data_IF_899000336272
#
_entry.id   IF_899000336272
#
_cell.length_a   1.000
_cell.length_b   1.000
_cell.length_c   1.000
_cell.angle_alpha   90.00
_cell.angle_beta   90.00
_cell.angle_gamma   90.00
#
_symmetry.space_group_name_H-M   'P 1'
#
loop_
_entity.id
_entity.type
_entity.pdbx_description
1 polymer ?
#
# COMPACT_ATOMS: atom_id res chain seq x y z
N UNK A 1 2.59 15.87 19.59
CA UNK A 1 1.98 14.72 18.07
C UNK A 1 2.98 14.78 17.21
N UNK A 2 3.76 13.47 16.63
CA UNK A 2 4.41 13.48 16.23
C UNK A 2 3.75 12.46 14.65
N UNK A 3 3.25 13.95 13.19
CA UNK A 3 2.67 13.12 12.40
C UNK A 3 3.54 12.37 12.04
N UNK A 4 2.98 11.70 11.32
CA UNK A 4 4.30 11.00 10.09
C UNK A 4 4.18 11.58 8.73
N UNK A 5 5.05 11.29 8.09
CA UNK A 5 4.83 11.57 6.88
C UNK A 5 3.98 10.73 5.99
N UNK A 6 3.68 10.76 4.80
CA UNK A 6 2.33 10.12 4.16
C UNK A 6 3.29 8.67 3.66
N UNK A 7 4.19 9.18 2.98
CA UNK A 7 5.26 8.42 2.36
C UNK A 7 5.24 7.20 3.26
N UNK A 8 5.20 7.39 4.95
CA UNK A 8 5.58 6.36 5.95
C UNK A 8 4.52 5.98 6.32
N UNK A 9 3.36 6.83 6.46
CA UNK A 9 2.16 6.07 7.37
C UNK A 9 1.62 5.08 6.20
N UNK A 10 1.63 5.46 4.95
CA UNK A 10 1.15 4.86 3.86
C UNK A 10 1.35 2.84 4.18
N UNK A 11 2.59 2.88 4.70
CA UNK A 11 2.62 0.98 5.15
C UNK A 11 2.26 0.72 6.50
N UNK A 12 2.18 1.54 7.64
CA UNK A 12 1.26 1.59 8.61
C UNK A 12 0.23 1.39 8.60
N UNK A 13 -0.71 1.70 7.49
CA UNK A 13 -2.22 1.42 7.15
C UNK A 13 -1.94 -0.14 6.00
N UNK A 14 -1.12 -0.18 5.00
CA UNK A 14 -1.16 -1.23 4.41
C UNK A 14 -0.38 -2.81 5.23
N UNK A 15 0.36 -2.54 5.78
CA UNK A 15 0.40 -4.02 6.56
C UNK A 15 -0.65 -4.15 7.32
N UNK A 16 -1.35 -3.07 8.23
CA UNK A 16 -2.74 -3.53 8.67
C UNK A 16 -3.57 -4.69 8.02
N UNK A 17 -4.19 -3.27 6.64
CA UNK A 17 -5.00 -4.36 6.13
C UNK A 17 -4.60 -5.53 5.16
N UNK A 18 -3.52 -5.90 4.67
CA UNK A 18 -2.83 -7.26 4.23
C UNK A 18 -3.09 -7.90 5.31
N UNK A 19 -3.06 -8.22 6.96
CA UNK A 19 -2.85 -8.62 7.98
C UNK A 19 -4.72 -8.88 8.13
N UNK A 20 -5.05 -8.31 8.03
CA UNK A 20 -7.34 -8.42 7.45
C UNK A 20 -7.36 -9.45 6.07
N UNK A 21 -6.47 -8.60 5.12
CA UNK A 21 -7.09 -9.15 3.62
C UNK A 21 -6.52 -10.88 3.20
N UNK A 22 -5.31 -11.22 4.02
CA UNK A 22 -5.00 -12.52 3.66
C UNK A 22 -5.62 -13.51 4.86
N UNK A 23 -6.13 -13.20 5.99
CA UNK A 23 -6.81 -14.24 6.49
C UNK A 23 -8.17 -14.80 6.66
N UNK A 24 -8.84 -15.76 6.58
CA UNK A 24 -10.12 -15.88 6.41
C UNK A 24 -11.12 -15.49 7.74
N UNK A 25 -10.98 -13.77 7.75
CA UNK A 25 -11.51 -13.29 8.99
C UNK A 25 -13.35 -12.85 9.19
N UNK A 26 -13.95 -13.70 9.88
CA UNK A 26 -16.01 -13.30 9.80
C UNK A 26 -15.90 -12.34 10.71
N UNK A 27 -15.17 -11.76 12.11
CA UNK A 27 -15.51 -11.37 12.57
C UNK A 27 -15.71 -9.47 11.83
N UNK A 28 -17.24 -9.17 12.50
CA UNK A 28 -17.45 -7.34 12.25
C UNK A 28 -16.94 -7.07 12.24
N UNK A 29 -15.79 -6.27 12.94
CA UNK A 29 -15.04 -5.42 13.38
C UNK A 29 -13.79 -5.75 12.97
N UNK A 30 -13.16 -6.60 12.18
CA UNK A 30 -12.05 -7.04 11.37
C UNK A 30 -11.93 -6.82 9.73
N UNK A 31 -13.59 -6.94 9.57
CA UNK A 31 -14.07 -6.77 8.51
C UNK A 31 -14.21 -4.91 7.90
N UNK A 32 -14.91 -4.23 9.08
CA UNK A 32 -14.68 -3.08 9.15
C UNK A 32 -13.22 -2.02 9.10
N UNK A 33 -12.70 -2.91 9.94
CA UNK A 33 -10.82 -1.76 9.93
C UNK A 33 -10.81 -2.39 8.77
N UNK A 34 -10.35 -3.28 7.92
CA UNK A 34 -10.15 -3.89 6.54
C UNK A 34 -10.39 -2.64 5.66
N UNK A 35 -12.01 -2.37 5.29
CA UNK A 35 -12.82 -1.85 4.68
C UNK A 35 -11.95 0.13 5.17
N UNK A 36 -12.19 0.54 6.46
CA UNK A 36 -11.93 1.37 6.83
C UNK A 36 -9.90 1.79 6.63
N UNK A 37 -9.26 0.91 6.70
CA UNK A 37 -8.08 0.96 6.13
C UNK A 37 -7.74 1.09 4.74
N UNK A 38 -8.93 0.36 4.02
CA UNK A 38 -8.82 0.39 2.23
C UNK A 38 -8.83 2.09 1.95
N UNK A 39 -10.00 2.51 2.51
CA UNK A 39 -10.55 3.68 2.13
C UNK A 39 -9.76 5.01 2.70
N UNK A 40 -8.63 4.49 3.96
CA UNK A 40 -7.61 5.44 4.09
C UNK A 40 -6.29 5.13 3.27
N UNK A 41 -6.10 4.32 2.57
CA UNK A 41 -4.96 3.89 1.54
C UNK A 41 -5.30 4.61 0.48
N UNK A 42 -6.52 4.24 -0.31
CA UNK A 42 -6.89 5.00 -1.51
C UNK A 42 -6.82 6.65 -1.45
N UNK A 43 -7.06 7.16 -0.14
CA UNK A 43 -7.29 8.29 0.52
C UNK A 43 -5.47 8.72 0.08
N UNK A 44 -4.66 7.72 0.96
CA UNK A 44 -3.42 8.49 0.94
C UNK A 44 -2.83 8.28 0.04
N UNK A 45 -2.97 7.65 -1.27
CA UNK A 45 -2.35 7.23 -2.53
C UNK A 45 -2.82 8.69 -3.23
N UNK A 46 -3.88 9.28 -3.26
CA UNK A 46 -4.44 9.87 -4.33
C UNK A 46 -3.68 11.50 -3.54
N UNK A 47 -3.89 11.80 -2.41
CA UNK A 47 -3.18 12.82 -1.55
C UNK A 47 -1.61 13.03 -1.89
N UNK A 48 -0.92 11.46 -2.04
CA UNK A 48 0.61 11.69 -2.51
C UNK A 48 0.44 12.09 -3.47
N UNK A 49 -0.33 11.66 -4.75
CA UNK A 49 -0.36 12.33 -6.19
C UNK A 49 -0.43 13.39 -6.45
N UNK A 50 -1.29 14.02 -5.64
CA UNK A 50 -2.01 15.56 -5.60
C UNK A 50 -0.59 16.53 -5.37
N UNK A 51 0.49 16.05 -4.14
CA UNK A 51 1.01 17.05 -3.48
C UNK A 51 2.42 16.36 -3.29
N UNK A 52 2.69 15.65 -5.20
CA UNK A 52 4.16 15.06 -5.69
C UNK A 52 5.10 14.63 -4.63
N UNK A 53 4.24 13.35 -3.97
CA UNK A 53 5.05 13.15 -3.05
C UNK A 53 5.20 11.00 -3.69
N UNK A 54 6.26 10.30 -2.63
CA UNK A 54 6.52 9.26 -3.00
C UNK A 54 6.80 8.45 -1.87
N UNK A 55 6.26 7.39 -2.01
CA UNK A 55 6.72 6.15 -0.60
C UNK A 55 7.99 6.44 -0.44
N UNK A 56 8.28 6.20 1.03
CA UNK A 56 9.71 6.29 1.39
C UNK A 56 9.73 4.65 2.52
N UNK A 57 10.48 3.96 1.33
CA UNK A 57 10.78 2.54 2.36
C UNK A 57 12.03 2.40 3.06
N UNK A 58 12.73 3.21 3.08
CA UNK A 58 13.65 3.54 3.87
C UNK A 58 13.82 4.08 5.20
N UNK A 59 12.39 5.32 5.34
CA UNK A 59 12.23 5.94 6.47
C UNK A 59 11.08 5.13 7.05
N UNK A 60 10.93 4.15 6.98
CA UNK A 60 10.47 2.60 7.25
C UNK A 60 11.42 2.05 8.57
N UNK A 61 11.04 2.26 9.26
CA UNK A 61 12.32 1.04 10.23
C UNK A 61 11.43 0.08 10.98
N UNK A 62 9.68 0.06 10.39
CA UNK A 62 9.53 -1.14 11.41
C UNK A 62 9.40 -2.30 10.76
N UNK A 63 9.99 -2.52 9.10
CA UNK A 63 9.92 -3.62 8.40
C UNK A 63 11.34 -3.28 6.80
N UNK A 64 11.33 -4.18 6.58
CA UNK A 64 12.32 -4.28 5.80
C UNK A 64 12.01 -4.06 4.31
N UNK A 65 12.30 -3.70 2.99
CA UNK A 65 11.72 -2.91 2.12
C UNK A 65 10.99 -4.39 1.47
N UNK A 66 11.93 -5.27 1.57
CA UNK A 66 11.08 -6.54 0.33
C UNK A 66 9.71 -7.13 1.35
N UNK A 67 9.54 -6.73 2.71
CA UNK A 67 8.62 -7.09 3.17
C UNK A 67 7.69 -5.90 2.85
N UNK A 68 7.78 -4.78 2.86
CA UNK A 68 6.73 -3.79 2.48
C UNK A 68 6.51 -3.92 0.85
N UNK A 69 7.13 -4.11 -0.39
CA UNK A 69 7.04 -4.44 -1.46
C UNK A 69 6.20 -5.53 -1.58
N UNK A 70 5.92 -6.73 -0.83
CA UNK A 70 4.58 -7.74 -0.62
C UNK A 70 3.88 -7.23 -0.37
N UNK A 71 3.50 -6.29 0.56
CA UNK A 71 2.02 -5.66 1.06
C UNK A 71 1.03 -4.92 0.11
N UNK A 72 2.43 -3.98 -0.66
CA UNK A 72 2.24 -3.24 -1.73
C UNK A 72 1.59 -4.57 -3.04
N UNK A 73 2.22 -5.26 -3.38
CA UNK A 73 1.63 -6.45 -4.19
C UNK A 73 0.62 -7.10 -3.69
N UNK A 74 0.08 -7.72 -2.28
CA UNK A 74 -1.08 -7.78 -2.07
C UNK A 74 -2.53 -6.70 -2.29
N UNK A 75 -1.88 -5.36 -2.03
CA UNK A 75 -2.67 -4.68 -2.07
C UNK A 75 -3.19 -4.58 -4.05
N UNK A 76 -1.83 -4.33 -4.91
CA UNK A 76 -2.73 -3.87 -6.22
C UNK A 76 -3.12 -5.37 -6.61
N UNK A 77 -2.95 -7.01 -5.81
CA UNK A 77 -3.42 -7.59 -6.80
C UNK A 77 -4.98 -7.85 -6.35
N UNK A 78 -5.91 -7.12 -5.31
CA UNK A 78 -6.99 -6.70 -4.91
C UNK A 78 -7.41 -6.05 -6.31
N UNK A 79 -7.19 -4.92 -6.60
CA UNK A 79 -7.34 -3.88 -7.41
C UNK A 79 -7.28 -4.07 -8.66
N UNK A 80 -6.41 -5.28 -8.84
CA UNK A 80 -5.54 -5.84 -10.19
C UNK A 80 -6.69 -5.19 -11.43
N UNK A 81 -8.57 -4.96 -11.22
CA UNK A 81 -9.05 -4.84 -12.39
C UNK A 81 -8.99 -3.18 -12.50
N UNK A 82 -8.78 -2.84 -11.62
CA UNK A 82 -8.90 -1.17 -12.13
C UNK A 82 -7.00 -0.88 -12.04
N UNK A 83 -7.12 -0.78 -13.40
CA UNK A 83 -5.85 -0.11 -14.08
C UNK A 83 -5.45 1.01 -13.96
N UNK A 84 -6.49 1.91 -13.31
CA UNK A 84 -5.86 3.45 -13.32
C UNK A 84 -5.80 3.51 -11.68
N UNK A 85 -6.53 3.05 -11.03
CA UNK A 85 -5.73 2.82 -9.59
C UNK A 85 -4.53 1.97 -9.36
N UNK A 86 -4.05 0.87 -9.85
CA UNK A 86 -2.77 0.14 -9.89
C UNK A 86 -2.09 1.21 -10.66
N UNK A 87 -1.59 2.06 -11.61
CA UNK A 87 -1.10 3.45 -12.31
C UNK A 87 -0.85 4.22 -11.31
N UNK A 88 -1.74 4.99 -10.79
CA UNK A 88 -2.29 5.94 -9.33
C UNK A 88 -1.33 5.60 -8.54
N UNK A 89 -1.47 4.14 -7.62
CA UNK A 89 -0.38 3.43 -6.73
C UNK A 89 0.98 3.52 -7.45
N UNK A 90 1.42 2.87 -8.90
CA UNK A 90 2.62 3.52 -8.92
C UNK A 90 3.27 4.72 -9.56
N UNK A 91 2.71 5.43 -9.56
CA UNK A 91 3.30 6.68 -9.72
C UNK A 91 3.71 7.27 -8.39
N UNK A 92 3.22 6.99 -7.37
CA UNK A 92 4.19 7.18 -5.86
C UNK A 92 5.21 6.18 -5.58
N UNK A 93 5.86 5.23 -5.92
CA UNK A 93 6.90 4.36 -6.05
C UNK A 93 8.15 5.16 -6.67
N UNK A 94 8.93 5.73 -6.28
CA UNK A 94 9.80 5.79 -6.91
C UNK A 94 10.74 4.42 -7.64
N UNK A 95 11.27 5.26 -8.62
CA UNK A 95 11.61 4.05 -10.44
C UNK A 95 13.12 3.41 -9.34
N UNK A 96 13.93 3.78 -8.55
CA UNK A 96 14.78 3.30 -7.75
C UNK A 96 14.21 1.74 -7.05
N UNK A 97 13.17 2.17 -6.55
CA UNK A 97 12.07 1.04 -5.71
C UNK A 97 11.45 0.14 -6.62
N UNK A 98 11.47 0.58 -8.42
CA UNK A 98 10.69 -0.59 -9.35
C UNK A 98 11.89 -1.72 -9.66
N UNK A 99 12.12 -2.64 -9.18
CA UNK A 99 11.97 -3.80 -10.47
C UNK A 99 11.57 -4.05 -10.86
N UNK A 100 11.14 -4.04 -12.34
CA UNK A 100 10.12 -4.67 -13.42
C UNK A 100 9.77 -6.31 -13.13
N UNK A 101 11.09 -6.96 -12.21
CA UNK A 101 10.11 -8.52 -11.92
C UNK A 101 9.43 -8.56 -11.17
N UNK A 102 9.44 -7.33 -10.02
CA UNK A 102 8.85 -7.41 -8.56
C UNK A 102 7.68 -6.98 -9.04
N UNK A 103 6.92 -6.11 -9.88
CA UNK A 103 5.82 -5.43 -10.24
C UNK A 103 5.35 -7.01 -11.55
N UNK A 104 6.37 -7.59 -12.23
CA UNK A 104 5.47 -8.62 -13.53
C UNK A 104 4.77 -9.00 -12.57
N UNK A 105 5.16 -9.85 -11.43
CA UNK A 105 4.55 -10.66 -10.20
C UNK A 105 2.93 -10.32 -9.86
N UNK A 106 2.40 -9.25 -10.32
CA UNK A 106 1.16 -8.42 -10.10
C UNK A 106 0.45 -8.34 -11.12
N UNK A 107 0.65 -9.05 -12.39
CA UNK A 107 0.05 -8.90 -13.93
C UNK A 107 -0.51 -10.60 -13.56
N UNK A 108 0.68 -11.23 -12.98
CA UNK A 108 0.80 -12.71 -13.85
C UNK A 108 -0.83 -13.26 -12.79
#
# INVERSE_FOLDING_TARGET
MNLLHPGVLIFTKMKRWVHYATRPNTRPQSTSKRKSDEEDLSFLVYWMVEHQMTIDFERYAGKPKEELLSYLGVYLREFKRDVEFCNTVRSIVKEEDVNDEAWALLYV
#
